data_IF_250814654386
#
_entry.id   IF_250814654386
#
_cell.length_a   1.000
_cell.length_b   1.000
_cell.length_c   1.000
_cell.angle_alpha   90.00
_cell.angle_beta   90.00
_cell.angle_gamma   90.00
#
_symmetry.space_group_name_H-M   'P 1'
#
loop_
_entity.id
_entity.type
_entity.pdbx_description
1 polymer ?
#
# COMPACT_ATOMS: atom_id res chain seq x y z
N UNK A 1 -4.54 8.03 -6.47
CA UNK A 1 -4.69 7.00 -5.54
C UNK A 1 -5.08 5.42 -5.97
N UNK A 2 -5.29 5.17 -6.87
CA UNK A 2 -5.91 4.10 -7.52
C UNK A 2 -4.24 3.25 -7.79
N UNK A 3 -3.69 3.26 -8.48
CA UNK A 3 -2.08 2.80 -8.94
C UNK A 3 -1.19 2.77 -7.18
N UNK A 4 -1.06 3.98 -6.33
CA UNK A 4 -0.74 3.90 -5.00
C UNK A 4 -1.25 2.79 -4.24
N UNK A 5 -2.24 2.55 -3.69
CA UNK A 5 -3.28 1.54 -2.96
C UNK A 5 -2.79 -0.05 -3.61
N UNK A 6 -3.10 0.04 -5.05
CA UNK A 6 -2.79 -1.18 -5.88
C UNK A 6 -0.93 -1.64 -5.74
N UNK A 7 -0.17 -0.64 -5.78
CA UNK A 7 1.50 -0.37 -5.23
C UNK A 7 1.81 -1.16 -4.07
N UNK A 8 0.87 -0.78 -2.81
CA UNK A 8 0.97 -1.02 -1.40
C UNK A 8 0.59 -2.54 -1.20
N UNK A 9 -0.63 -2.94 -1.88
CA UNK A 9 -1.36 -4.43 -1.77
C UNK A 9 -0.47 -4.95 -2.38
N UNK A 10 0.26 -4.79 -3.62
CA UNK A 10 1.05 -5.67 -4.48
C UNK A 10 2.47 -6.21 -3.01
N UNK A 11 3.05 -5.08 -3.15
CA UNK A 11 4.52 -4.91 -1.76
C UNK A 11 4.01 -5.97 -0.80
N UNK A 12 3.11 -5.98 -0.49
CA UNK A 12 2.71 -6.18 1.51
C UNK A 12 2.05 -7.27 1.11
N UNK A 13 1.21 -8.14 -0.28
CA UNK A 13 0.58 -9.14 -0.28
C UNK A 13 -0.79 -9.03 0.77
N UNK A 14 -1.33 -7.81 0.60
CA UNK A 14 -2.58 -7.32 1.13
C UNK A 14 -3.87 -7.91 0.77
N UNK A 15 -4.95 -8.85 1.83
CA UNK A 15 -5.86 -9.31 1.27
C UNK A 15 -7.02 -8.72 1.78
N UNK A 16 -6.65 -6.98 1.59
CA UNK A 16 -7.79 -5.95 2.06
C UNK A 16 -7.13 -4.95 1.27
N UNK A 17 -7.80 -3.97 0.95
CA UNK A 17 -7.66 -2.64 0.31
C UNK A 17 -6.86 -1.92 1.44
N UNK A 18 -6.44 -0.62 0.98
CA UNK A 18 -5.55 0.23 1.73
C UNK A 18 -6.58 1.08 1.94
N UNK A 19 -7.22 1.93 1.23
CA UNK A 19 -8.85 3.01 1.77
C UNK A 19 -9.87 2.59 0.38
N UNK A 20 -10.73 3.02 0.89
CA UNK A 20 -11.99 2.83 -0.20
C UNK A 20 -11.98 3.89 -1.56
N UNK A 21 -11.95 3.20 -2.82
CA UNK A 21 -12.18 4.41 -3.66
C UNK A 21 -13.40 4.95 -3.96
N UNK A 22 -14.02 5.53 -4.71
CA UNK A 22 -15.32 6.08 -4.80
C UNK A 22 -15.36 4.89 -5.79
N UNK A 23 -15.20 4.57 -6.59
CA UNK A 23 -15.18 3.79 -7.69
C UNK A 23 -15.32 2.12 -7.48
N UNK A 24 -14.66 1.77 -6.08
CA UNK A 24 -14.88 0.58 -5.96
C UNK A 24 -15.49 -0.19 -4.56
N UNK A 25 -17.18 0.90 -5.27
CA UNK A 25 -17.76 -0.04 -4.41
C UNK A 25 -18.26 -1.15 -5.16
N UNK A 26 -18.00 -2.17 -4.46
CA UNK A 26 -18.37 -3.75 -5.21
C UNK A 26 -19.85 -3.73 -5.54
N UNK A 27 -20.29 -3.89 -6.45
CA UNK A 27 -21.64 -4.20 -7.12
C UNK A 27 -21.81 -5.37 -7.05
N UNK A 28 -22.84 -6.09 -6.63
CA UNK A 28 -23.46 -7.66 -6.56
C UNK A 28 -23.32 -7.91 -8.20
N UNK A 29 -23.02 -7.04 -9.31
CA UNK A 29 -23.25 -7.54 -10.58
C UNK A 29 -21.67 -8.00 -11.19
N UNK A 30 -21.59 -9.50 -10.21
CA UNK A 30 -20.05 -9.64 -10.86
C UNK A 30 -19.50 -10.37 -11.89
N UNK A 31 -20.56 -10.37 -12.79
CA UNK A 31 -20.94 -11.16 -13.97
C UNK A 31 -21.26 -10.35 -15.47
N UNK A 32 -21.12 -9.17 -15.04
CA UNK A 32 -21.61 -7.95 -16.27
C UNK A 32 -20.17 -8.07 -17.59
N UNK A 33 -19.34 -8.58 -16.92
CA UNK A 33 -18.37 -8.54 -17.21
C UNK A 33 -17.35 -9.73 -17.56
N UNK A 34 -16.88 -10.96 -18.64
CA UNK A 34 -16.05 -11.98 -18.57
C UNK A 34 -15.29 -12.19 -19.62
N UNK A 35 -14.32 -11.15 -19.01
CA UNK A 35 -13.28 -11.05 -20.12
C UNK A 35 -12.56 -12.80 -20.78
N UNK A 36 -12.58 -13.43 -19.73
CA UNK A 36 -11.91 -14.61 -20.03
C UNK A 36 -12.77 -15.86 -21.14
N UNK A 37 -13.89 -14.97 -21.28
CA UNK A 37 -14.98 -15.57 -22.41
C UNK A 37 -15.20 -15.19 -23.38
N UNK A 38 -15.16 -13.94 -23.50
CA UNK A 38 -14.81 -13.26 -24.60
C UNK A 38 -16.76 -12.62 -24.62
N UNK A 39 -17.46 -13.38 -24.07
CA UNK A 39 -19.57 -12.76 -23.90
C UNK A 39 -19.88 -11.80 -22.78
N UNK A 40 -20.24 -11.16 -23.39
CA UNK A 40 -21.24 -9.90 -23.15
C UNK A 40 -23.01 -10.78 -22.58
N UNK A 41 -23.12 -10.52 -21.21
CA UNK A 41 -24.94 -11.28 -20.89
C UNK A 41 -25.54 -9.73 -21.95
N UNK A 42 -26.49 -10.57 -22.46
CA UNK A 42 -27.71 -9.86 -23.30
C UNK A 42 -28.41 -9.06 -22.98
N UNK A 43 -28.56 -8.84 -21.29
CA UNK A 43 -29.13 -7.93 -20.71
C UNK A 43 -28.11 -7.15 -19.36
N UNK A 44 -27.72 -5.84 -19.45
CA UNK A 44 -26.93 -5.13 -18.64
C UNK A 44 -28.11 -4.25 -18.21
N UNK A 45 -28.14 -4.60 -16.81
CA UNK A 45 -28.44 -3.57 -15.42
C UNK A 45 -28.12 -2.66 -15.14
N UNK A 46 -28.11 -1.78 -16.08
CA UNK A 46 -28.06 0.51 -15.76
C UNK A 46 -28.92 0.90 -14.87
N UNK A 47 -28.55 1.73 -13.69
CA UNK A 47 -29.17 2.34 -12.94
C UNK A 47 -28.15 2.89 -11.40
N UNK A 48 -28.90 4.06 -11.35
CA UNK A 48 -28.30 4.62 -10.03
C UNK A 48 -28.95 3.69 -8.56
N UNK A 49 -27.93 2.92 -8.18
CA UNK A 49 -27.98 1.77 -6.99
C UNK A 49 -28.39 3.07 -5.68
N UNK A 50 -29.33 2.79 -4.90
CA UNK A 50 -29.42 3.10 -3.74
C UNK A 50 -28.32 2.28 -2.63
N UNK A 51 -28.12 2.95 -2.02
CA UNK A 51 -26.76 2.35 -0.45
C UNK A 51 -28.07 1.44 -0.31
N UNK A 52 -27.93 0.09 -0.50
CA UNK A 52 -28.71 -0.92 0.53
C UNK A 52 -27.70 -1.41 1.88
N UNK A 53 -28.29 -2.52 2.02
CA UNK A 53 -27.89 -3.46 3.14
C UNK A 53 -26.85 -4.54 2.62
N UNK A 54 -27.02 -4.75 1.40
CA UNK A 54 -26.43 -6.05 0.21
C UNK A 54 -25.36 -5.25 -0.48
N UNK A 55 -24.44 -3.83 0.17
CA UNK A 55 -23.30 -3.67 -0.42
C UNK A 55 -22.06 -4.19 0.45
N UNK A 56 -21.31 -5.12 -0.36
CA UNK A 56 -20.31 -5.55 0.37
C UNK A 56 -19.00 -4.56 0.14
N UNK A 57 -19.00 -3.63 1.57
CA UNK A 57 -17.75 -3.29 1.30
C UNK A 57 -16.50 -3.94 1.14
N UNK A 58 -15.73 -3.74 0.30
CA UNK A 58 -14.33 -4.18 0.36
C UNK A 58 -13.47 -4.11 1.63
N UNK A 59 -13.35 -5.20 2.30
CA UNK A 59 -12.62 -5.27 3.30
C UNK A 59 -11.11 -4.51 3.24
N UNK A 60 -10.89 -2.99 4.15
CA UNK A 60 -9.77 -2.69 4.01
C UNK A 60 -9.20 -2.32 5.42
N UNK A 61 -7.60 -1.14 5.18
CA UNK A 61 -7.37 -1.30 6.48
C UNK A 61 -8.09 -0.08 7.29
N UNK A 62 -7.77 -0.46 8.85
CA UNK A 62 -8.98 0.75 9.23
C UNK A 62 -8.15 2.13 9.81
N UNK A 63 -8.71 2.98 10.00
CA UNK A 63 -8.38 4.34 10.37
C UNK A 63 -7.61 5.28 9.14
N UNK A 64 -8.10 4.70 7.90
CA UNK A 64 -6.81 5.10 6.64
C UNK A 64 -8.02 5.93 5.96
N UNK A 65 -7.07 7.18 5.84
CA UNK A 65 -7.71 8.63 5.20
C UNK A 65 -7.23 8.37 3.88
N UNK A 66 -7.70 8.57 2.86
CA UNK A 66 -7.03 9.05 1.90
C UNK A 66 -6.38 10.01 1.50
N UNK A 67 -4.98 10.31 0.89
CA UNK A 67 -4.88 11.85 1.02
C UNK A 67 -5.60 12.41 -0.52
N UNK A 68 -5.56 14.07 -0.48
CA UNK A 68 -6.62 14.32 -1.83
C UNK A 68 -6.75 14.03 -2.72
N UNK A 69 -7.61 13.96 -3.57
CA UNK A 69 -7.44 13.48 -5.12
C UNK A 69 -7.12 15.01 -5.82
N UNK A 70 -6.20 14.67 -6.72
CA UNK A 70 -5.46 15.52 -7.72
C UNK A 70 -6.95 16.30 -8.42
N UNK A 71 -6.62 17.42 -8.91
CA UNK A 71 -8.09 17.91 -10.23
C UNK A 71 -7.95 16.46 -11.15
N UNK A 72 -9.00 16.32 -11.54
CA UNK A 72 -9.13 15.94 -12.81
C UNK A 72 -8.84 17.36 -14.08
N UNK A 73 -8.18 16.44 -15.28
CA UNK A 73 -7.84 17.85 -16.35
C UNK A 73 -9.43 17.33 -16.95
N UNK A 74 -9.22 18.42 -17.83
CA UNK A 74 -10.87 18.72 -18.50
C UNK A 74 -11.33 17.65 -19.25
N UNK A 75 -10.80 16.53 -19.78
CA UNK A 75 -11.41 15.49 -20.32
C UNK A 75 -11.02 13.52 -18.95
N UNK A 76 -11.36 14.09 -17.89
CA UNK A 76 -11.86 13.12 -16.65
C UNK A 76 -10.84 12.05 -16.65
N UNK A 77 -9.29 12.38 -17.38
CA UNK A 77 -7.94 11.73 -17.03
C UNK A 77 -7.88 12.09 -15.50
N UNK A 78 -7.01 10.89 -14.71
CA UNK A 78 -6.69 11.77 -13.33
C UNK A 78 -5.15 11.60 -13.13
N UNK A 79 -4.30 10.89 -14.65
CA UNK A 79 -2.77 10.83 -14.80
C UNK A 79 -2.09 11.47 -15.63
N UNK A 80 -2.62 12.89 -15.93
CA UNK A 80 -2.25 13.64 -16.48
C UNK A 80 -1.06 14.76 -16.62
N UNK A 81 0.78 13.96 -16.80
CA UNK A 81 1.82 14.95 -16.20
C UNK A 81 1.40 16.43 -15.95
N UNK A 82 1.19 16.57 -16.93
CA UNK A 82 1.33 18.40 -16.72
C UNK A 82 0.41 19.34 -15.59
N UNK A 83 -0.71 18.20 -15.22
CA UNK A 83 -1.59 18.25 -14.22
C UNK A 83 -0.83 18.02 -12.60
N UNK A 84 -0.25 17.06 -12.50
CA UNK A 84 0.60 16.40 -11.70
C UNK A 84 1.79 17.96 -10.91
N UNK A 85 1.70 18.13 -9.24
CA UNK A 85 2.30 19.21 -8.71
C UNK A 85 2.85 18.40 -7.58
N UNK A 86 4.61 18.26 -7.26
CA UNK A 86 4.53 18.11 -5.82
C UNK A 86 5.11 19.15 -5.35
N UNK A 87 3.89 18.99 -4.32
CA UNK A 87 3.97 19.98 -3.39
C UNK A 87 4.27 19.99 -1.78
N UNK A 88 5.19 20.21 -1.18
CA UNK A 88 5.27 19.93 0.10
C UNK A 88 4.06 19.15 1.16
N UNK A 89 3.80 19.76 0.98
CA UNK A 89 1.90 18.94 1.58
C UNK A 89 1.87 17.70 1.50
N UNK A 90 1.96 17.41 -0.07
CA UNK A 90 1.69 16.24 -0.61
C UNK A 90 2.56 15.22 0.12
N UNK A 91 3.73 15.48 0.23
CA UNK A 91 4.92 14.54 1.30
C UNK A 91 4.60 14.22 2.38
N UNK A 92 4.06 15.44 2.63
CA UNK A 92 3.83 15.28 4.54
C UNK A 92 2.29 14.30 4.57
N UNK A 93 1.48 14.55 3.29
CA UNK A 93 0.39 13.73 3.39
C UNK A 93 1.02 11.96 2.79
N UNK A 94 1.68 11.76 2.17
CA UNK A 94 2.30 10.28 1.93
C UNK A 94 3.13 10.25 2.83
N UNK A 95 3.74 10.48 3.91
CA UNK A 95 4.43 10.34 5.36
C UNK A 95 3.47 9.95 6.30
N UNK A 96 2.23 10.46 6.39
CA UNK A 96 1.04 10.41 7.55
C UNK A 96 0.24 9.06 6.70
N UNK A 97 0.11 9.30 5.74
CA UNK A 97 -0.66 8.05 5.29
C UNK A 97 -0.03 6.65 5.52
N UNK A 98 1.45 6.22 5.06
CA UNK A 98 2.25 5.85 5.27
C UNK A 98 2.27 5.08 6.66
N UNK A 99 2.31 6.05 6.91
CA UNK A 99 2.66 5.80 9.24
C UNK A 99 0.99 5.20 9.23
N UNK A 100 -0.04 5.57 8.74
CA UNK A 100 -1.25 5.07 9.16
C UNK A 100 -1.72 3.55 8.53
N UNK A 101 -0.82 3.45 7.49
CA UNK A 101 -1.14 2.29 6.95
C UNK A 101 -0.04 1.13 8.00
N UNK A 102 0.64 1.20 8.24
CA UNK A 102 1.55 0.70 9.20
C UNK A 102 1.34 0.13 10.18
N UNK A 103 0.28 0.99 11.10
CA UNK A 103 -0.04 1.47 12.41
C UNK A 103 -1.37 1.12 12.64
N UNK A 104 -2.16 0.88 11.66
CA UNK A 104 -3.67 0.19 11.25
C UNK A 104 -3.95 -1.00 12.12
N UNK A 105 -4.97 -1.20 12.99
CA UNK A 105 -5.67 -1.36 14.24
C UNK A 105 -5.19 -2.97 13.57
N UNK A 106 -5.69 -3.70 11.86
CA UNK A 106 -5.63 -4.53 11.12
C UNK A 106 -4.62 -5.08 10.27
N UNK A 107 -3.22 -3.72 10.37
CA UNK A 107 -2.57 -3.93 9.91
C UNK A 107 -1.91 -5.13 10.25
N UNK A 108 -2.13 -6.68 10.16
CA UNK A 108 -0.84 -7.61 11.29
C UNK A 108 -1.52 -9.35 10.32
N UNK A 109 -0.84 -10.01 10.61
CA UNK A 109 -0.67 -11.72 10.08
C UNK A 109 -1.66 -12.08 9.20
N UNK A 110 -2.84 -11.76 9.58
CA UNK A 110 -4.03 -12.14 9.07
C UNK A 110 -4.25 -11.27 7.86
N UNK A 111 -3.71 -9.53 7.56
CA UNK A 111 -3.95 -9.49 6.61
C UNK A 111 -2.70 -9.06 5.77
N UNK A 112 -1.73 -9.08 6.09
CA UNK A 112 -0.36 -8.82 5.50
C UNK A 112 0.13 -10.38 4.99
N UNK A 113 -0.01 -9.80 3.74
CA UNK A 113 0.73 -11.85 3.14
C UNK A 113 2.25 -11.70 3.03
N UNK A 114 3.18 -10.91 3.72
CA UNK A 114 4.30 -11.04 3.26
C UNK A 114 4.55 -10.65 4.94
N UNK A 115 4.22 -11.18 5.80
CA UNK A 115 4.49 -10.97 7.67
C UNK A 115 5.12 -11.36 7.77
N UNK A 116 4.97 -12.07 7.67
CA UNK A 116 6.01 -13.29 8.49
C UNK A 116 7.50 -12.92 7.55
N UNK A 117 7.56 -12.85 6.47
CA UNK A 117 9.07 -12.81 5.87
C UNK A 117 9.57 -11.13 5.85
N UNK A 118 9.09 -10.12 6.78
CA UNK A 118 9.19 -9.01 7.33
C UNK A 118 8.94 -8.89 8.48
N UNK A 119 7.98 -9.10 8.85
CA UNK A 119 7.31 -8.48 10.12
C UNK A 119 7.87 -9.16 11.07
N UNK A 120 7.67 -10.53 11.42
CA UNK A 120 7.56 -11.46 12.36
C UNK A 120 8.85 -11.25 13.05
N UNK A 121 8.83 -11.88 14.66
CA UNK A 121 10.09 -11.76 14.96
C UNK A 121 11.18 -12.95 14.53
N UNK A 122 12.67 -12.55 14.07
CA UNK A 122 13.46 -13.77 14.03
C UNK A 122 13.60 -14.43 15.12
N UNK A 123 14.21 -15.69 14.34
CA UNK A 123 14.27 -16.85 14.77
C UNK A 123 16.26 -16.72 15.26
N UNK A 124 16.71 -15.96 14.94
CA UNK A 124 17.77 -16.02 15.01
C UNK A 124 18.26 -14.78 15.80
N UNK A 125 19.60 -14.49 16.72
CA UNK A 125 20.37 -13.92 17.59
C UNK A 125 20.90 -12.39 16.83
N UNK A 126 21.18 -13.03 15.50
CA UNK A 126 22.07 -11.82 14.51
C UNK A 126 20.57 -11.08 14.07
N UNK A 127 20.15 -10.25 14.83
CA UNK A 127 19.04 -9.17 14.49
C UNK A 127 19.54 -7.91 13.39
N UNK A 128 20.18 -8.04 13.08
CA UNK A 128 21.31 -6.72 12.32
C UNK A 128 21.06 -7.55 10.37
N UNK A 129 21.40 -8.79 10.74
CA UNK A 129 21.56 -9.84 9.27
C UNK A 129 20.33 -9.67 9.15
N UNK A 130 19.49 -10.19 9.97
CA UNK A 130 17.73 -10.68 9.92
C UNK A 130 17.20 -9.23 9.06
N UNK A 131 17.55 -8.03 9.59
CA UNK A 131 16.86 -6.78 9.13
C UNK A 131 17.29 -6.89 7.63
N UNK A 132 18.56 -6.68 7.13
CA UNK A 132 19.16 -6.66 5.96
C UNK A 132 18.76 -7.82 4.92
N UNK A 133 18.46 -8.59 5.54
CA UNK A 133 17.76 -9.75 4.61
C UNK A 133 16.70 -9.89 4.38
N UNK A 134 15.77 -9.23 5.02
CA UNK A 134 13.89 -9.11 4.85
C UNK A 134 13.96 -8.01 4.30
N UNK A 135 14.88 -6.84 4.25
CA UNK A 135 14.89 -5.45 3.61
C UNK A 135 15.55 -5.35 2.07
N UNK A 136 16.28 -6.48 1.94
CA UNK A 136 16.77 -6.37 0.60
C UNK A 136 15.51 -7.01 0.02
N UNK A 137 15.47 -7.49 -0.64
CA UNK A 137 13.80 -8.41 -1.55
C UNK A 137 12.62 -7.02 -1.28
N UNK A 138 12.24 -6.77 -0.14
CA UNK A 138 11.25 -5.44 -0.57
C UNK A 138 11.69 -4.54 -0.90
N UNK A 139 12.71 -3.79 -0.39
CA UNK A 139 13.50 -2.92 -1.17
C UNK A 139 13.35 -3.09 -2.67
N UNK A 140 14.11 -3.89 -3.12
CA UNK A 140 14.11 -3.99 -4.93
C UNK A 140 12.66 -4.34 -5.49
N UNK A 141 11.58 -4.42 -4.83
CA UNK A 141 10.72 -4.66 -4.81
C UNK A 141 9.96 -3.76 -5.03
N UNK A 142 10.14 -2.44 -4.36
CA UNK A 142 9.44 -1.56 -3.81
C UNK A 142 9.88 -0.48 -4.17
N UNK A 143 11.16 -0.37 -4.75
CA UNK A 143 11.70 0.53 -6.06
C UNK A 143 11.99 -0.15 -7.46
N UNK A 144 11.59 -1.34 -7.36
CA UNK A 144 11.74 -1.69 -8.73
C UNK A 144 13.23 -1.96 -9.49
N UNK A 145 14.31 -2.08 -8.86
CA UNK A 145 15.57 -1.47 -8.95
C UNK A 145 16.91 -2.33 -8.14
N UNK A 146 17.98 -2.71 -8.74
CA UNK A 146 18.84 -3.12 -8.00
C UNK A 146 19.09 -2.51 -6.38
N UNK A 147 19.37 -2.95 -5.81
CA UNK A 147 19.48 -2.00 -4.41
C UNK A 147 20.36 -1.87 -4.12
N UNK A 148 21.56 -0.53 -3.78
CA UNK A 148 22.86 -0.19 -3.49
C UNK A 148 23.09 -0.77 -2.28
N UNK A 149 24.40 -1.35 -1.47
CA UNK A 149 24.93 -1.50 -0.28
C UNK A 149 24.52 -0.11 1.06
N UNK A 150 24.43 0.63 0.24
CA UNK A 150 24.18 2.16 0.89
C UNK A 150 22.85 2.72 1.04
N UNK A 151 22.26 2.19 0.26
CA UNK A 151 20.45 1.90 0.51
C UNK A 151 19.95 1.42 1.38
N UNK A 152 20.77 -0.52 1.19
CA UNK A 152 20.19 -1.46 1.83
C UNK A 152 20.71 -0.78 3.66
N UNK A 153 22.05 0.14 4.01
CA UNK A 153 22.54 0.36 5.30
C UNK A 153 21.57 1.18 5.33
N UNK A 154 21.51 2.41 4.99
CA UNK A 154 20.31 3.39 5.41
C UNK A 154 19.05 2.99 5.78
N UNK A 155 18.16 2.31 5.61
CA UNK A 155 17.11 1.76 5.94
C UNK A 155 17.41 0.31 7.03
N UNK A 156 18.33 -0.16 6.93
CA UNK A 156 18.56 -1.51 8.00
C UNK A 156 19.39 -0.47 9.05
N UNK A 157 19.85 0.64 9.23
CA UNK A 157 20.36 1.70 10.31
C UNK A 157 19.48 2.39 10.58
N UNK A 158 18.28 2.58 10.25
CA UNK A 158 17.41 3.47 10.34
C UNK A 158 16.02 2.17 11.40
N UNK A 159 15.90 1.16 10.85
CA UNK A 159 15.40 -0.18 11.63
C UNK A 159 16.38 -0.51 13.08
N UNK A 160 17.42 -0.92 12.59
CA UNK A 160 18.03 -0.89 13.80
C UNK A 160 18.40 -0.05 14.95
N UNK A 161 17.65 1.24 14.76
CA UNK A 161 18.22 2.63 15.91
C UNK A 161 16.81 2.48 16.69
N UNK A 162 15.04 1.72 15.93
CA UNK A 162 14.54 1.63 17.17
C UNK A 162 14.27 0.56 18.18
N UNK A 163 15.19 -0.76 17.15
CA UNK A 163 15.54 -1.85 18.37
C UNK A 163 16.37 -1.49 19.50
N UNK A 164 17.84 -0.23 19.09
CA UNK A 164 18.36 0.19 20.29
C UNK A 164 17.75 1.33 21.55
N UNK A 165 16.56 2.27 20.77
CA UNK A 165 15.63 2.41 21.64
C UNK A 165 14.69 1.63 22.37
N UNK A 166 14.64 0.31 22.28
CA UNK A 166 13.70 -0.43 23.18
C UNK A 166 12.62 -0.55 22.15
N UNK A 167 12.74 -0.63 21.22
CA UNK A 167 11.31 -0.71 20.58
C UNK A 167 11.26 -2.27 19.81
N UNK A 168 10.11 -2.92 19.86
CA UNK A 168 10.22 -4.39 19.50
C UNK A 168 10.58 -4.53 18.25
N UNK A 169 11.15 -5.81 17.20
CA UNK A 169 11.16 -5.94 15.96
C UNK A 169 10.18 -5.86 15.20
N UNK A 170 8.90 -5.90 15.74
CA UNK A 170 7.84 -5.70 14.55
C UNK A 170 7.69 -4.36 14.34
N UNK A 171 7.34 -3.76 15.38
CA UNK A 171 7.54 -2.20 15.83
C UNK A 171 8.40 -1.56 14.58
N UNK A 172 10.06 -1.98 14.37
CA UNK A 172 10.92 -1.48 14.54
C UNK A 172 10.66 -1.26 12.83
N UNK A 173 10.64 -2.48 12.08
CA UNK A 173 9.97 -3.01 10.76
C UNK A 173 8.84 -2.22 9.98
N UNK A 174 8.07 -2.01 10.80
CA UNK A 174 6.74 -1.10 10.36
C UNK A 174 7.01 -0.17 10.36
N UNK A 175 7.85 0.89 11.31
CA UNK A 175 8.73 1.86 10.86
C UNK A 175 9.23 2.18 9.90
N UNK A 176 10.18 1.14 9.66
CA UNK A 176 11.02 1.65 8.47
C UNK A 176 10.29 1.27 7.11
N UNK A 177 9.31 -0.01 6.81
CA UNK A 177 8.40 -0.27 6.16
C UNK A 177 7.70 1.34 5.63
N UNK A 178 7.09 1.83 6.27
CA UNK A 178 6.28 3.28 6.25
C UNK A 178 7.57 4.50 5.51
N UNK A 179 8.63 4.42 6.02
CA UNK A 179 9.60 5.22 5.60
C UNK A 179 9.58 4.79 4.01
N UNK A 180 9.56 3.25 3.96
CA UNK A 180 10.07 3.23 2.15
C UNK A 180 8.54 3.11 1.78
N UNK A 181 7.28 3.30 2.21
CA UNK A 181 5.96 3.05 1.29
C UNK A 181 6.16 5.23 1.24
N UNK A 182 6.80 6.01 1.82
CA UNK A 182 6.55 7.00 1.70
C UNK A 182 7.76 7.71 1.11
N UNK A 183 8.48 6.89 0.45
CA UNK A 183 9.65 7.89 -0.48
C UNK A 183 9.31 7.70 -2.08
N UNK A 184 9.73 9.22 -2.52
CA UNK A 184 9.37 9.55 -3.60
C UNK A 184 9.29 8.02 -4.46
N UNK A 185 10.74 6.98 -4.17
CA UNK A 185 11.31 6.32 -5.15
C UNK A 185 10.31 4.93 -4.98
N UNK A 186 9.41 4.90 -4.16
CA UNK A 186 8.67 4.46 -4.65
C UNK A 186 6.70 4.68 -5.34
N UNK A 187 6.56 6.18 -4.89
CA UNK A 187 5.30 6.42 -5.86
C UNK A 187 5.66 7.23 -6.94
N UNK A 188 7.05 7.55 -7.69
CA UNK A 188 7.45 8.24 -8.61
C UNK A 188 7.76 6.72 -9.70
N UNK A 189 7.18 6.31 -10.34
CA UNK A 189 7.55 4.99 -11.27
C UNK A 189 6.43 5.41 -12.06
#
# INVERSE_FOLDING_TARGET
>A
RFQYSNSVRDLLGLKVSVFSLPEQVAREYGNYYQPETGKMPDVVKVGNRALGKSQLIEPRLEGITPYPQDLRAEHGYDNQADQLSLSPILLEQFLELSQSIVNSSNFNAKTVGVWNDVFANPETDDVENAIKERLRPLLQQAFRTKISEATLRRYSDYASSFLRDGTDFTTAMKATVGGILASPRFFYL
#
